data_IF_254414604178
#
_entry.id   IF_254414604178
#
_cell.length_a   1.000
_cell.length_b   1.000
_cell.length_c   1.000
_cell.angle_alpha   90.00
_cell.angle_beta   90.00
_cell.angle_gamma   90.00
#
_symmetry.space_group_name_H-M   'P 1'
#
loop_
_entity.id
_entity.type
_entity.pdbx_description
1 polymer ?
#
# COMPACT_ATOMS: atom_id res chain seq x y z
N UNK A 1 -2.98 7.91 17.69
CA UNK A 1 -1.69 8.79 18.75
C UNK A 1 -0.84 7.69 17.95
N UNK A 2 -0.92 6.33 18.25
CA UNK A 2 0.65 5.19 17.78
C UNK A 2 1.06 5.38 16.96
N UNK A 3 0.39 5.72 15.62
CA UNK A 3 1.14 5.69 14.42
C UNK A 3 2.07 6.48 13.94
N UNK A 4 2.27 7.72 14.78
CA UNK A 4 2.67 9.08 14.47
C UNK A 4 4.14 8.84 15.33
N UNK A 5 4.35 8.12 15.62
CA UNK A 5 5.76 7.86 16.50
C UNK A 5 6.93 6.74 15.77
N UNK A 6 6.67 5.99 14.88
CA UNK A 6 7.43 5.45 14.40
C UNK A 6 7.55 6.08 12.62
N UNK A 7 7.00 7.39 12.60
CA UNK A 7 7.76 8.08 11.55
C UNK A 7 9.27 9.06 12.21
N UNK A 8 9.14 9.32 13.12
CA UNK A 8 9.74 10.25 13.57
C UNK A 8 11.13 9.79 14.11
N UNK A 9 11.81 8.05 13.81
CA UNK A 9 13.30 8.13 14.90
C UNK A 9 13.88 7.53 13.34
N UNK A 10 13.96 7.50 12.07
CA UNK A 10 14.95 7.24 11.68
C UNK A 10 14.92 8.51 10.33
N UNK A 11 15.74 9.14 10.56
CA UNK A 11 16.13 10.63 9.79
C UNK A 11 17.20 10.33 8.55
N UNK A 12 17.32 8.90 9.14
CA UNK A 12 19.07 8.34 7.70
C UNK A 12 18.21 7.46 7.07
N UNK A 13 17.47 6.40 7.46
CA UNK A 13 16.78 5.03 6.50
C UNK A 13 15.46 5.55 6.22
N UNK A 14 15.20 4.95 5.08
CA UNK A 14 13.45 4.45 4.52
C UNK A 14 13.47 3.10 5.21
N UNK A 15 12.72 2.84 4.96
CA UNK A 15 11.95 1.02 5.43
C UNK A 15 10.68 0.85 4.13
N UNK A 16 10.75 -0.31 3.93
CA UNK A 16 9.72 -0.94 2.80
C UNK A 16 9.55 -2.13 3.33
N UNK A 17 8.28 -2.72 3.54
CA UNK A 17 7.78 -3.38 3.45
C UNK A 17 6.65 -4.33 2.66
N UNK A 18 6.90 -5.83 2.76
CA UNK A 18 5.77 -6.54 1.91
C UNK A 18 5.41 -7.59 2.67
N UNK A 19 4.14 -7.51 2.56
CA UNK A 19 3.40 -8.45 3.68
C UNK A 19 1.87 -9.53 2.37
N UNK A 20 1.65 -10.28 2.68
CA UNK A 20 0.55 -11.28 2.45
C UNK A 20 -0.32 -11.54 3.31
N UNK A 21 -1.85 -11.43 2.83
CA UNK A 21 -3.02 -11.62 3.79
C UNK A 21 -3.30 -13.29 3.46
N UNK A 22 -3.69 -14.42 4.78
CA UNK A 22 -4.06 -15.53 4.27
C UNK A 22 -5.27 -15.52 4.71
N UNK A 23 -6.70 -15.71 4.12
CA UNK A 23 -8.02 -15.95 4.68
C UNK A 23 -8.05 -17.10 5.04
N UNK A 24 -8.57 -17.11 6.18
CA UNK A 24 -9.70 -18.26 6.06
C UNK A 24 -10.88 -18.61 6.48
N UNK A 25 -12.00 -18.69 6.35
CA UNK A 25 -12.97 -18.86 6.55
C UNK A 25 -13.34 -16.86 5.95
N UNK A 26 -14.02 -16.53 7.06
CA UNK A 26 -14.16 -14.68 7.03
C UNK A 26 -13.02 -14.40 8.15
N UNK A 27 -11.91 -14.88 8.54
CA UNK A 27 -10.78 -14.35 9.40
C UNK A 27 -10.00 -13.94 8.08
N UNK A 28 -9.08 -12.94 8.30
CA UNK A 28 -8.06 -12.55 7.03
C UNK A 28 -6.93 -11.94 8.37
N UNK A 29 -5.99 -12.66 7.92
CA UNK A 29 -4.70 -12.58 9.28
C UNK A 29 -3.19 -12.07 7.80
N UNK A 30 -2.92 -11.00 8.16
CA UNK A 30 -2.04 -10.45 7.50
C UNK A 30 -0.73 -10.98 8.03
N UNK A 31 0.39 -11.30 6.85
CA UNK A 31 1.46 -12.12 7.64
C UNK A 31 3.00 -10.99 6.79
N UNK A 32 3.54 -10.39 7.56
CA UNK A 32 5.16 -9.56 7.04
C UNK A 32 5.81 -10.97 6.36
N UNK A 33 5.84 -10.71 4.93
CA UNK A 33 7.27 -11.41 4.05
C UNK A 33 8.34 -11.11 4.30
N UNK A 34 8.90 -9.67 4.10
CA UNK A 34 10.20 -9.00 3.89
C UNK A 34 10.09 -7.66 4.44
N UNK A 35 10.96 -7.31 5.34
CA UNK A 35 10.91 -6.03 5.47
C UNK A 35 12.30 -5.36 5.45
N UNK A 36 12.45 -4.39 4.62
CA UNK A 36 13.93 -3.66 4.02
C UNK A 36 13.94 -2.83 4.50
N UNK A 37 15.18 -2.25 4.58
CA UNK A 37 16.06 -1.07 4.85
C UNK A 37 16.64 -0.54 4.14
N UNK A 38 16.54 0.95 3.62
CA UNK A 38 16.97 1.13 2.92
C UNK A 38 17.54 2.64 2.82
N UNK A 39 18.24 3.82 2.24
CA UNK A 39 19.06 4.57 2.26
C UNK A 39 18.08 5.87 1.61
N UNK A 40 17.27 5.28 0.55
CA UNK A 40 16.88 6.06 -0.22
C UNK A 40 15.44 5.31 -0.82
N UNK A 41 14.80 6.01 -1.00
CA UNK A 41 13.11 5.93 -2.26
C UNK A 41 13.37 5.90 -3.60
N UNK A 42 14.29 5.48 -4.17
CA UNK A 42 14.64 5.83 -5.87
C UNK A 42 13.38 4.89 -6.26
N UNK A 43 13.49 4.90 -7.66
CA UNK A 43 12.72 3.58 -8.77
C UNK A 43 13.50 2.52 -8.51
N UNK A 44 14.96 2.93 -8.94
CA UNK A 44 16.12 2.10 -9.33
C UNK A 44 16.31 1.34 -8.16
N UNK A 45 16.11 2.01 -6.81
CA UNK A 45 16.39 1.55 -5.37
C UNK A 45 15.40 -0.09 -5.04
N UNK A 46 14.29 0.67 -5.65
CA UNK A 46 12.69 0.07 -5.61
C UNK A 46 12.81 -1.44 -6.53
N UNK A 47 13.38 -1.10 -7.30
CA UNK A 47 13.16 -1.82 -8.79
C UNK A 47 14.32 -3.59 -8.32
N UNK A 48 15.54 -2.70 -7.70
CA UNK A 48 16.64 -3.67 -7.20
C UNK A 48 16.00 -4.76 -5.57
N UNK A 49 15.51 -4.24 -5.12
CA UNK A 49 15.03 -5.24 -4.31
C UNK A 49 13.83 -5.98 -4.70
N UNK A 50 12.90 -5.31 -5.37
CA UNK A 50 11.61 -6.43 -5.94
C UNK A 50 12.18 -7.40 -7.33
N UNK A 51 13.08 -7.37 -7.78
CA UNK A 51 13.83 -8.26 -8.67
C UNK A 51 14.39 -9.22 -7.76
N UNK A 52 15.17 -8.78 -6.43
CA UNK A 52 15.47 -9.47 -5.38
C UNK A 52 14.54 -10.51 -4.48
N UNK A 53 13.30 -10.10 -4.63
CA UNK A 53 12.12 -10.52 -3.94
C UNK A 53 11.30 -11.64 -4.69
N UNK A 54 11.21 -10.65 -5.84
CA UNK A 54 10.61 -11.48 -7.22
C UNK A 54 11.18 -12.54 -7.60
N UNK A 55 12.56 -13.38 -7.39
CA UNK A 55 13.09 -13.87 -7.77
C UNK A 55 13.41 -15.43 -6.74
N UNK A 56 13.09 -14.68 -5.44
CA UNK A 56 12.99 -15.56 -4.55
C UNK A 56 11.49 -16.51 -4.08
N UNK A 57 10.32 -15.53 -4.67
CA UNK A 57 8.91 -16.09 -4.05
C UNK A 57 8.81 -16.47 -5.55
N UNK A 58 7.89 -17.54 -5.43
CA UNK A 58 7.33 -17.56 -6.72
C UNK A 58 6.39 -16.81 -7.56
N UNK A 59 7.24 -15.80 -8.34
CA UNK A 59 6.66 -14.86 -8.66
C UNK A 59 5.60 -15.08 -9.80
N UNK A 60 5.52 -16.34 -10.79
CA UNK A 60 4.30 -16.44 -11.33
C UNK A 60 3.16 -16.83 -10.34
N UNK A 61 2.98 -16.49 -9.15
CA UNK A 61 1.85 -16.50 -8.53
C UNK A 61 1.21 -15.21 -8.13
N UNK A 62 2.10 -14.37 -8.29
CA UNK A 62 1.75 -12.74 -7.83
C UNK A 62 0.66 -11.90 -9.46
N UNK A 63 -0.26 -12.27 -9.10
CA UNK A 63 -1.63 -11.52 -10.41
C UNK A 63 -1.75 -9.52 -9.72
N UNK A 64 -1.88 -9.60 -7.62
CA UNK A 64 -2.17 -8.33 -7.66
C UNK A 64 -1.40 -8.01 -7.00
N UNK A 65 -0.97 -6.52 -6.75
CA UNK A 65 -0.33 -6.25 -5.65
C UNK A 65 -0.74 -4.80 -5.17
N UNK A 66 -0.96 -4.62 -3.93
CA UNK A 66 -1.56 -3.34 -3.56
C UNK A 66 -0.42 -2.66 -2.88
N UNK A 67 -0.20 -1.53 -3.30
CA UNK A 67 0.83 -0.37 -3.06
C UNK A 67 0.53 0.77 -2.27
N UNK A 68 1.27 1.69 -1.97
CA UNK A 68 1.20 3.22 -1.25
C UNK A 68 1.07 3.66 -2.86
N UNK A 69 0.80 4.76 -2.77
CA UNK A 69 0.68 5.88 -4.03
C UNK A 69 2.31 6.61 -4.43
N UNK A 70 3.24 5.74 -3.89
CA UNK A 70 4.50 6.54 -4.61
C UNK A 70 4.74 6.27 -5.89
N UNK A 71 5.08 7.74 -6.59
CA UNK A 71 5.46 7.13 -8.02
C UNK A 71 6.33 6.29 -8.61
N UNK A 72 7.49 6.33 -7.48
CA UNK A 72 8.60 5.56 -7.83
C UNK A 72 8.77 4.13 -7.71
N UNK A 73 7.55 3.58 -6.69
CA UNK A 73 7.22 1.98 -6.78
C UNK A 73 6.68 1.58 -7.44
N UNK A 74 5.08 2.36 -8.14
CA UNK A 74 4.62 2.06 -9.03
C UNK A 74 5.08 1.98 -10.26
N UNK A 75 6.49 2.75 -10.77
CA UNK A 75 7.41 2.61 -11.82
C UNK A 75 8.10 1.49 -11.50
N UNK A 76 8.74 0.86 -10.24
CA UNK A 76 9.46 0.14 -10.34
C UNK A 76 8.96 -1.26 -10.42
N UNK A 77 7.63 -1.36 -10.08
CA UNK A 77 6.84 -2.62 -10.63
C UNK A 77 6.49 -2.93 -11.81
N UNK A 78 5.80 -1.67 -12.53
CA UNK A 78 5.32 -1.84 -13.80
C UNK A 78 7.03 -2.55 -14.47
N UNK A 79 8.40 -2.24 -14.30
CA UNK A 79 9.62 -2.57 -15.01
C UNK A 79 9.91 -3.99 -14.65
N UNK A 80 9.73 -4.81 -13.32
CA UNK A 80 9.67 -6.38 -12.85
C UNK A 80 8.92 -7.13 -13.27
N UNK A 81 7.64 -6.48 -13.52
CA UNK A 81 6.47 -7.56 -13.60
C UNK A 81 5.58 -6.67 -13.79
N UNK A 82 5.44 -6.28 -15.56
CA UNK A 82 4.34 -5.51 -16.43
C UNK A 82 3.31 -6.09 -16.12
N UNK A 83 3.11 -7.54 -16.35
CA UNK A 83 1.68 -8.12 -16.38
C UNK A 83 1.28 -8.49 -14.94
N UNK A 84 1.45 -7.46 -13.67
CA UNK A 84 0.70 -7.75 -12.38
C UNK A 84 -0.28 -6.75 -12.23
N UNK A 85 -1.39 -6.92 -11.79
CA UNK A 85 -2.59 -5.53 -11.75
C UNK A 85 -2.11 -4.76 -10.52
N UNK A 86 -1.82 -3.75 -10.94
CA UNK A 86 -1.06 -2.51 -9.42
C UNK A 86 -2.62 -1.90 -9.37
N UNK A 87 -2.58 -2.26 -7.58
CA UNK A 87 -4.01 -1.35 -7.26
C UNK A 87 -3.32 -0.25 -5.28
N UNK A 88 -4.05 0.95 -5.95
CA UNK A 88 -3.80 1.32 -4.59
C UNK A 88 -4.06 1.19 -3.63
N UNK A 89 -3.08 1.29 -2.35
CA UNK A 89 -3.66 0.99 -1.06
C UNK A 89 -5.11 1.61 -0.16
N UNK A 90 -5.88 1.05 0.05
CA UNK A 90 -7.14 1.83 0.62
C UNK A 90 -6.72 3.15 1.84
N UNK A 91 -5.90 2.27 2.35
CA UNK A 91 -5.32 2.71 3.96
C UNK A 91 -4.64 3.98 3.89
N UNK A 92 -4.23 3.88 3.28
CA UNK A 92 -3.02 5.19 2.62
C UNK A 92 -3.84 6.16 1.64
N UNK A 93 -4.62 5.82 1.16
CA UNK A 93 -5.89 6.75 -0.23
C UNK A 93 -6.82 7.22 1.19
N UNK A 94 -7.34 6.52 2.18
CA UNK A 94 -8.20 7.11 3.41
C UNK A 94 -7.55 8.48 4.35
N UNK A 95 -6.36 8.13 4.53
CA UNK A 95 -5.36 9.48 5.25
C UNK A 95 -5.13 10.46 4.54
N UNK A 96 -4.75 10.68 2.98
CA UNK A 96 -4.21 11.23 1.98
C UNK A 96 -5.88 11.98 2.02
N UNK A 97 -7.06 11.74 1.80
CA UNK A 97 -8.03 12.18 1.52
C UNK A 97 -8.49 13.35 2.90
N UNK A 98 -8.31 11.83 4.05
CA UNK A 98 -8.43 12.81 5.53
C UNK A 98 -7.59 14.34 5.50
N UNK A 99 -6.21 14.04 5.14
CA UNK A 99 -5.44 15.35 5.57
C UNK A 99 -5.52 16.24 4.45
N UNK A 100 -6.35 16.04 3.24
CA UNK A 100 -7.21 17.05 2.21
C UNK A 100 -8.40 17.85 3.02
N UNK A 101 -9.08 17.26 3.29
CA UNK A 101 -10.55 17.32 4.38
C UNK A 101 -9.80 18.43 5.42
N UNK A 102 -8.87 17.90 5.72
CA UNK A 102 -8.49 19.16 6.77
C UNK A 102 -7.95 20.44 6.50
N UNK A 103 -7.19 20.05 5.62
CA UNK A 103 -6.48 21.31 4.82
C UNK A 103 -7.63 21.92 4.11
N UNK A 104 -8.73 21.90 3.64
CA UNK A 104 -9.74 22.66 3.32
C UNK A 104 -10.77 22.97 4.27
N UNK A 105 -10.48 22.89 5.52
CA UNK A 105 -11.31 23.31 6.30
C UNK A 105 -12.50 22.09 6.66
N UNK A 106 -13.37 21.21 5.95
CA UNK A 106 -14.59 20.36 5.28
C UNK A 106 -14.74 19.30 6.69
N UNK A 107 -13.76 19.06 7.76
CA UNK A 107 -13.47 18.18 8.72
C UNK A 107 -15.18 18.20 9.24
N UNK A 108 -15.94 19.44 9.80
CA UNK A 108 -16.95 19.63 10.21
C UNK A 108 -17.97 19.29 9.46
N UNK A 109 -17.80 19.44 8.43
CA UNK A 109 -18.94 19.34 7.35
C UNK A 109 -18.93 17.67 6.86
N UNK A 110 -17.74 16.82 7.03
CA UNK A 110 -17.36 15.61 6.58
C UNK A 110 -18.01 14.58 7.67
N UNK A 111 -18.09 14.97 8.95
CA UNK A 111 -17.98 14.49 10.28
C UNK A 111 -19.77 14.21 10.28
N UNK A 112 -20.34 15.37 10.20
CA UNK A 112 -22.05 15.47 9.89
C UNK A 112 -22.53 15.07 8.60
N UNK A 113 -22.39 15.09 7.64
CA UNK A 113 -23.18 14.65 6.27
C UNK A 113 -22.57 13.13 5.92
N UNK A 114 -22.93 11.80 6.35
CA UNK A 114 -22.71 10.67 5.95
C UNK A 114 -22.57 10.17 4.47
N UNK A 115 -23.11 11.35 3.55
CA UNK A 115 -23.38 11.29 2.33
C UNK A 115 -22.20 12.05 1.81
N UNK A 116 -21.02 12.88 1.98
CA UNK A 116 -19.97 13.42 1.84
C UNK A 116 -19.06 12.71 2.22
N UNK A 117 -18.97 12.19 3.32
CA UNK A 117 -18.14 10.93 3.87
C UNK A 117 -18.22 9.73 2.43
N UNK A 118 -19.03 9.34 1.93
CA UNK A 118 -19.28 8.48 1.07
C UNK A 118 -18.23 8.89 -0.13
N UNK A 119 -18.81 9.69 -1.11
CA UNK A 119 -18.24 10.62 -2.00
C UNK A 119 -16.90 10.89 -1.94
N UNK A 120 -16.45 11.43 -0.68
CA UNK A 120 -14.69 11.74 -0.42
C UNK A 120 -13.70 10.30 -0.49
N UNK A 121 -14.45 9.22 0.24
CA UNK A 121 -13.83 8.05 0.19
C UNK A 121 -14.41 6.68 -0.36
N UNK A 122 -14.54 6.96 -1.61
CA UNK A 122 -14.68 6.14 -2.74
C UNK A 122 -13.31 5.95 -3.29
N UNK A 123 -12.53 5.20 -2.84
CA UNK A 123 -11.54 4.03 -4.47
C UNK A 123 -12.74 3.27 -4.81
N UNK A 124 -12.49 3.28 -6.03
CA UNK A 124 -13.16 2.34 -6.78
C UNK A 124 -13.24 0.91 -6.27
N UNK A 125 -13.31 0.57 -4.78
CA UNK A 125 -13.70 -0.60 -4.25
C UNK A 125 -14.29 -1.47 -5.20
N UNK A 126 -14.19 -2.14 -6.00
CA UNK A 126 -14.34 -3.45 -6.40
C UNK A 126 -13.74 -4.61 -6.66
N UNK A 127 -12.30 -4.36 -6.34
CA UNK A 127 -11.20 -5.80 -6.67
C UNK A 127 -10.33 -5.98 -5.58
N UNK A 128 -10.38 -5.20 -4.28
CA UNK A 128 -9.83 -5.68 -3.21
C UNK A 128 -10.04 -6.81 -2.21
N UNK A 129 -11.37 -6.88 -2.12
CA UNK A 129 -12.09 -7.58 -1.12
C UNK A 129 -12.22 -9.48 -1.59
N UNK A 130 -11.62 -9.25 -2.87
CA UNK A 130 -11.48 -11.25 -3.21
C UNK A 130 -9.63 -11.37 -3.50
N UNK A 131 -9.44 -11.64 -1.84
CA UNK A 131 -7.98 -11.89 -2.06
C UNK A 131 -7.98 -13.30 -1.88
N UNK A 132 -8.05 -13.76 -3.12
CA UNK A 132 -7.36 -15.04 -3.50
C UNK A 132 -5.64 -15.44 -2.42
N UNK A 133 -4.91 -16.24 -1.96
CA UNK A 133 -3.76 -16.62 -2.06
C UNK A 133 -2.62 -15.64 -2.69
N UNK A 134 -2.91 -14.85 -4.04
CA UNK A 134 -2.18 -14.32 -4.89
C UNK A 134 -1.94 -13.04 -5.01
N UNK A 135 -2.20 -12.34 -3.53
CA UNK A 135 -2.08 -10.94 -3.90
C UNK A 135 -1.22 -10.71 -2.27
N UNK A 136 -0.14 -9.57 -3.23
CA UNK A 136 1.14 -9.18 -1.70
C UNK A 136 0.83 -7.32 -2.04
N UNK A 137 1.07 -7.29 -0.94
CA UNK A 137 0.81 -5.86 -0.39
C UNK A 137 2.39 -4.85 -0.03
N UNK A 138 2.42 -4.09 -0.64
CA UNK A 138 3.86 -2.93 -0.29
C UNK A 138 3.55 -2.15 0.40
N UNK A 139 4.54 -1.38 1.28
CA UNK A 139 3.81 -0.21 1.85
C UNK A 139 5.58 0.11 2.38
#
# INVERSE_FOLDING_TARGET
MWMQLLRQSSNHFSSCGASSFIRQGDNMKQVPLVYVLMSRRSKDDYTKILDYIMERISSNLVKRVVIDFESAVWGAFQRVKPNVTLTGCCFHWTQAVWKKINELGLAPSYCRKKNTSRFLCQPSVSSILTSRADTIYLQ
#
